data_IF_691904764080
#
_entry.id   IF_691904764080
#
_cell.length_a   1.000
_cell.length_b   1.000
_cell.length_c   1.000
_cell.angle_alpha   90.00
_cell.angle_beta   90.00
_cell.angle_gamma   90.00
#
_symmetry.space_group_name_H-M   'P 1'
#
loop_
_entity.id
_entity.type
_entity.pdbx_description
1 polymer ?
#
# COMPACT_ATOMS: atom_id res chain seq x y z
N UNK A 1 -14.34 21.14 -0.45
CA UNK A 1 -13.15 22.22 -0.85
C UNK A 1 -12.24 21.33 -1.37
N UNK A 2 -11.74 22.22 -2.79
CA UNK A 2 -9.93 21.63 -2.55
C UNK A 2 -9.28 22.38 -2.53
N UNK A 3 -8.27 21.76 -1.82
CA UNK A 3 -7.32 22.39 -1.58
C UNK A 3 -6.10 22.10 -2.09
N UNK A 4 -4.81 23.10 -2.74
CA UNK A 4 -3.84 23.09 -3.33
C UNK A 4 -2.66 23.22 -3.08
N UNK A 5 -1.08 22.56 -2.90
CA UNK A 5 0.42 22.91 -2.28
C UNK A 5 1.20 22.07 -3.79
N UNK A 6 2.45 23.09 -2.84
CA UNK A 6 3.71 23.09 -4.05
C UNK A 6 5.24 22.36 -2.99
N UNK A 7 5.70 21.86 -3.91
CA UNK A 7 7.00 21.38 -2.41
C UNK A 7 8.19 21.09 -3.18
N UNK A 8 9.55 21.46 -2.90
CA UNK A 8 11.04 21.43 -3.11
C UNK A 8 11.78 20.61 -1.86
N UNK A 9 12.70 19.51 -2.69
CA UNK A 9 14.16 19.68 -2.19
C UNK A 9 14.34 18.10 -0.81
N UNK A 10 15.20 17.28 -2.30
CA UNK A 10 16.04 16.13 -1.34
C UNK A 10 17.33 16.28 -0.30
N UNK A 11 18.73 15.67 -0.08
CA UNK A 11 19.55 15.45 0.16
C UNK A 11 19.94 14.54 1.01
N UNK A 12 20.81 13.55 0.55
CA UNK A 12 21.46 12.43 0.84
C UNK A 12 23.02 11.98 1.45
N UNK A 13 23.37 11.20 1.77
CA UNK A 13 24.55 10.63 2.51
C UNK A 13 24.89 10.70 4.03
N UNK A 14 25.61 9.65 4.39
CA UNK A 14 26.37 8.60 3.56
C UNK A 14 27.29 8.44 4.91
N UNK A 15 28.49 6.83 4.91
CA UNK A 15 29.29 6.66 5.56
C UNK A 15 29.78 6.21 7.30
N UNK A 16 30.14 4.77 7.62
CA UNK A 16 31.17 3.82 6.96
C UNK A 16 31.93 4.02 8.36
N UNK A 17 32.09 3.45 8.94
CA UNK A 17 33.16 2.91 10.22
C UNK A 17 33.10 1.88 10.42
N UNK A 18 33.82 0.59 10.17
CA UNK A 18 34.98 -0.17 10.30
C UNK A 18 35.03 -0.48 11.89
N UNK A 19 35.26 -2.05 12.24
CA UNK A 19 36.03 -2.81 13.32
C UNK A 19 37.86 -2.89 13.63
N UNK A 20 37.52 -2.87 14.88
CA UNK A 20 39.39 -3.23 15.13
C UNK A 20 39.23 -4.36 16.85
N UNK A 21 40.17 -5.02 16.87
CA UNK A 21 40.07 -5.99 17.61
C UNK A 21 40.19 -6.85 18.35
N UNK A 22 40.01 -7.67 19.39
CA UNK A 22 40.00 -8.18 20.69
C UNK A 22 41.14 -8.65 21.38
N UNK A 23 41.03 -8.35 22.29
CA UNK A 23 42.19 -10.28 22.96
C UNK A 23 41.75 -10.31 24.56
N UNK A 24 41.86 -11.65 24.68
CA UNK A 24 40.83 -12.67 25.24
C UNK A 24 41.47 -12.66 26.55
N UNK A 25 40.72 -12.83 28.06
CA UNK A 25 40.63 -12.32 29.03
C UNK A 25 40.36 -13.84 29.64
N UNK A 26 40.77 -15.01 30.31
CA UNK A 26 40.71 -16.18 30.78
C UNK A 26 39.39 -16.44 31.94
N UNK A 27 38.89 -17.66 31.56
CA UNK A 27 37.97 -18.38 31.92
C UNK A 27 38.37 -18.61 33.89
N UNK A 28 37.42 -18.12 34.71
CA UNK A 28 37.66 -18.43 35.79
C UNK A 28 35.80 -19.20 36.54
N UNK A 29 35.91 -20.39 36.97
CA UNK A 29 34.74 -21.40 37.05
C UNK A 29 33.34 -20.71 37.80
N UNK A 30 31.83 -19.97 37.43
CA UNK A 30 31.25 -20.01 38.14
C UNK A 30 29.89 -21.39 37.99
N UNK A 31 29.49 -21.78 38.93
CA UNK A 31 29.09 -22.43 39.60
C UNK A 31 27.60 -22.46 38.83
N UNK A 32 27.41 -23.46 37.75
CA UNK A 32 26.03 -23.27 36.81
C UNK A 32 24.89 -24.13 37.59
N UNK A 33 23.91 -22.98 37.67
CA UNK A 33 22.55 -22.78 38.25
C UNK A 33 21.77 -24.07 37.43
N UNK A 34 20.95 -25.24 37.68
CA UNK A 34 20.16 -25.98 36.70
C UNK A 34 19.40 -25.04 35.94
N UNK A 35 19.32 -24.78 34.54
CA UNK A 35 18.63 -24.26 33.14
C UNK A 35 17.47 -25.00 33.52
N UNK A 36 16.70 -23.39 33.69
CA UNK A 36 14.91 -24.19 33.45
C UNK A 36 15.03 -24.08 32.46
N UNK A 37 14.14 -25.62 32.05
CA UNK A 37 13.59 -26.17 30.80
C UNK A 37 12.60 -24.79 30.07
N UNK A 38 13.08 -24.54 29.19
CA UNK A 38 12.34 -23.15 28.12
C UNK A 38 10.97 -24.54 27.70
N UNK A 39 10.18 -23.43 27.61
CA UNK A 39 9.09 -24.27 27.54
C UNK A 39 9.18 -24.05 25.50
N UNK A 40 9.15 -25.58 25.00
CA UNK A 40 9.69 -25.66 23.46
C UNK A 40 8.22 -25.04 22.70
N UNK A 41 8.49 -24.11 22.31
CA UNK A 41 7.58 -23.47 21.41
C UNK A 41 7.34 -24.46 20.05
N UNK A 42 6.32 -25.21 20.73
CA UNK A 42 5.73 -26.23 19.39
C UNK A 42 5.33 -25.35 18.38
N UNK A 43 6.19 -24.99 17.34
CA UNK A 43 5.77 -24.53 16.28
C UNK A 43 4.96 -25.80 15.11
N UNK A 44 3.70 -24.98 14.78
CA UNK A 44 2.57 -25.69 14.14
C UNK A 44 3.01 -26.64 12.69
N UNK A 45 2.78 -28.31 12.78
CA UNK A 45 3.93 -28.64 11.87
C UNK A 45 3.26 -27.75 10.36
N UNK A 46 4.11 -27.89 9.53
CA UNK A 46 4.22 -27.09 8.40
C UNK A 46 3.58 -28.54 7.08
N UNK A 47 2.80 -28.15 6.60
CA UNK A 47 2.09 -29.06 5.68
C UNK A 47 3.25 -28.90 4.07
N UNK A 48 4.09 -29.81 3.81
CA UNK A 48 4.82 -29.49 2.51
C UNK A 48 4.18 -30.13 1.43
N UNK A 49 3.82 -29.55 0.33
CA UNK A 49 3.79 -29.78 -0.57
C UNK A 49 4.71 -29.95 -1.94
N UNK A 50 5.64 -30.72 -2.31
CA UNK A 50 6.17 -31.02 -3.63
C UNK A 50 6.33 -30.96 -4.79
N UNK A 51 6.13 -30.23 -5.30
CA UNK A 51 5.77 -30.11 -6.92
C UNK A 51 6.40 -31.02 -7.99
N UNK A 52 6.56 -32.00 -7.64
CA UNK A 52 6.83 -33.19 -8.21
C UNK A 52 5.87 -33.72 -9.11
N UNK A 53 4.84 -33.75 -9.32
CA UNK A 53 3.74 -33.89 -10.73
C UNK A 53 3.45 -32.95 -11.26
N UNK A 54 3.47 -31.47 -10.72
CA UNK A 54 3.31 -30.63 -11.55
C UNK A 54 1.73 -30.16 -10.59
N UNK A 55 1.43 -31.01 -9.50
CA UNK A 55 -0.02 -30.60 -9.37
C UNK A 55 -0.36 -29.48 -7.92
N UNK A 56 0.73 -29.20 -7.26
CA UNK A 56 0.71 -28.09 -6.35
C UNK A 56 0.62 -26.83 -7.60
N UNK A 57 1.26 -26.83 -8.97
CA UNK A 57 0.73 -25.39 -9.35
C UNK A 57 -0.22 -25.59 -10.03
N UNK A 58 -0.53 -26.23 -10.41
CA UNK A 58 -2.56 -26.59 -10.80
C UNK A 58 -3.59 -25.87 -10.03
N UNK A 59 -2.96 -26.42 -8.16
CA UNK A 59 -3.99 -26.25 -7.53
C UNK A 59 -3.79 -24.57 -7.26
N UNK A 60 -2.53 -24.51 -7.24
CA UNK A 60 -2.11 -22.43 -6.98
C UNK A 60 -2.81 -21.90 -7.71
N UNK A 61 -2.97 -22.61 -9.87
CA UNK A 61 -3.65 -21.93 -10.48
C UNK A 61 -5.22 -22.04 -10.56
N UNK A 62 -5.61 -22.94 -9.78
CA UNK A 62 -6.88 -23.29 -9.28
C UNK A 62 -7.63 -21.89 -8.01
N UNK A 63 -6.84 -21.81 -7.42
CA UNK A 63 -6.66 -20.48 -6.96
C UNK A 63 -6.91 -19.29 -7.37
N UNK A 64 -5.87 -19.05 -8.08
CA UNK A 64 -5.60 -17.78 -9.11
C UNK A 64 -6.92 -17.50 -9.82
N UNK A 65 -7.50 -18.09 -10.59
CA UNK A 65 -8.19 -18.50 -11.92
C UNK A 65 -10.06 -18.65 -10.62
N UNK A 66 -10.07 -18.70 -9.52
CA UNK A 66 -11.11 -18.13 -8.51
C UNK A 66 -11.35 -17.02 -8.65
N UNK A 67 -10.12 -16.65 -7.67
CA UNK A 67 -9.79 -14.77 -7.46
C UNK A 67 -10.15 -14.19 -9.02
N UNK A 68 -9.59 -14.38 -10.09
CA UNK A 68 -9.89 -13.85 -11.10
C UNK A 68 -11.29 -13.94 -11.67
N UNK A 69 -12.00 -15.33 -11.75
CA UNK A 69 -13.21 -15.50 -11.84
C UNK A 69 -14.17 -14.40 -11.36
N UNK A 70 -13.98 -14.12 -9.55
CA UNK A 70 -15.13 -13.08 -9.35
C UNK A 70 -14.65 -11.82 -9.53
N UNK A 71 -13.20 -11.41 -9.41
CA UNK A 71 -12.71 -10.25 -9.88
C UNK A 71 -13.10 -10.08 -11.68
N UNK A 72 -13.15 -10.63 -11.87
CA UNK A 72 -13.30 -10.77 -13.61
C UNK A 72 -14.75 -9.97 -13.75
N UNK A 73 -15.67 -10.36 -13.01
CA UNK A 73 -17.25 -9.87 -13.42
C UNK A 73 -17.24 -8.61 -13.31
N UNK A 74 -16.89 -7.92 -12.51
CA UNK A 74 -16.86 -6.72 -11.94
C UNK A 74 -16.00 -5.85 -13.05
N UNK A 75 -15.36 -6.58 -14.02
CA UNK A 75 -14.95 -5.51 -15.38
C UNK A 75 -15.73 -4.74 -16.01
N UNK A 76 -15.19 -3.78 -16.40
CA UNK A 76 -15.73 -2.45 -17.42
C UNK A 76 -17.27 -2.06 -17.19
N UNK A 77 -17.80 -1.60 -18.40
CA UNK A 77 -18.81 -0.60 -18.38
C UNK A 77 -20.18 -1.37 -17.29
N UNK A 78 -20.37 -2.64 -18.41
CA UNK A 78 -21.44 -3.67 -17.37
C UNK A 78 -20.68 -4.76 -16.54
N UNK A 79 -20.04 -4.18 -15.82
CA UNK A 79 -19.29 -4.91 -14.79
C UNK A 79 -20.63 -5.60 -14.09
N UNK A 80 -20.60 -6.42 -13.22
CA UNK A 80 -21.34 -7.24 -12.18
C UNK A 80 -21.89 -6.99 -11.18
N UNK A 81 -22.75 -6.63 -9.98
CA UNK A 81 -22.49 -6.83 -8.51
C UNK A 81 -22.13 -8.10 -8.23
N UNK A 82 -21.36 -8.15 -6.96
CA UNK A 82 -20.55 -9.01 -6.27
C UNK A 82 -21.11 -8.35 -5.05
N UNK A 83 -21.96 -10.00 -3.75
CA UNK A 83 -22.31 -9.67 -3.37
C UNK A 83 -21.65 -10.51 -1.71
N UNK A 84 -21.17 -9.88 -0.83
CA UNK A 84 -19.88 -9.78 -0.10
C UNK A 84 -20.72 -10.02 1.19
N UNK A 85 -20.39 -11.38 2.40
CA UNK A 85 -20.88 -11.45 3.19
C UNK A 85 -20.47 -10.80 4.61
N UNK A 86 -20.68 -9.83 5.22
CA UNK A 86 -20.62 -8.80 6.81
C UNK A 86 -20.57 -9.80 7.33
N UNK A 87 -19.74 -10.14 8.44
CA UNK A 87 -20.02 -10.87 9.86
C UNK A 87 -20.86 -10.03 10.88
N UNK A 88 -21.32 -9.54 10.61
CA UNK A 88 -22.89 -8.67 11.37
C UNK A 88 -23.16 -7.18 10.54
N UNK A 89 -24.95 -7.50 10.13
CA UNK A 89 -25.75 -6.90 9.22
C UNK A 89 -25.56 -7.09 8.43
N UNK A 90 -26.22 -5.95 7.26
CA UNK A 90 -26.95 -6.59 5.99
C UNK A 90 -25.72 -7.01 5.13
N UNK A 91 -25.56 -7.69 4.15
CA UNK A 91 -24.99 -8.16 2.97
C UNK A 91 -24.23 -7.09 2.27
N UNK A 92 -23.12 -6.87 2.40
CA UNK A 92 -22.32 -5.64 1.25
C UNK A 92 -22.52 -5.95 -0.50
N UNK A 93 -23.12 -4.79 -0.89
CA UNK A 93 -23.22 -5.10 -2.41
C UNK A 93 -22.01 -4.32 -3.15
N UNK A 94 -21.15 -5.08 -4.12
CA UNK A 94 -19.94 -3.96 -4.42
C UNK A 94 -19.60 -4.48 -5.76
N UNK A 95 -19.22 -3.52 -6.33
CA UNK A 95 -18.71 -3.20 -8.01
C UNK A 95 -17.52 -2.85 -8.13
N UNK A 96 -16.67 -2.74 -7.52
CA UNK A 96 -14.65 -2.42 -7.07
C UNK A 96 -14.11 -4.03 -6.93
N UNK A 97 -13.18 -4.15 -8.25
CA UNK A 97 -12.86 -5.18 -7.62
C UNK A 97 -11.70 -5.18 -6.69
N UNK A 98 -11.16 -3.87 -6.20
CA UNK A 98 -10.38 -3.50 -5.15
C UNK A 98 -10.88 -4.31 -3.76
N UNK A 99 -12.33 -4.00 -3.75
CA UNK A 99 -12.32 -4.66 -2.30
C UNK A 99 -12.77 -5.99 -2.56
N UNK A 100 -13.38 -6.35 -3.62
CA UNK A 100 -13.38 -7.92 -4.02
C UNK A 100 -12.42 -8.73 -3.64
N UNK A 101 -11.17 -8.39 -4.12
CA UNK A 101 -10.14 -9.18 -4.08
C UNK A 101 -9.64 -8.80 -2.76
N UNK A 102 -9.77 -7.76 -1.86
CA UNK A 102 -9.22 -8.02 -0.34
C UNK A 102 -10.24 -9.10 0.53
N UNK A 103 -11.27 -9.37 0.07
CA UNK A 103 -12.45 -9.90 0.73
C UNK A 103 -12.27 -12.09 0.72
N UNK A 104 -11.37 -11.93 -0.19
CA UNK A 104 -10.97 -13.56 -1.30
C UNK A 104 -10.41 -13.93 -0.66
N UNK A 105 -10.91 -15.34 0.03
CA UNK A 105 -9.57 -16.85 0.98
C UNK A 105 -10.20 -17.76 0.56
N UNK A 106 -9.57 -18.60 -0.08
CA UNK A 106 -10.06 -19.50 0.20
C UNK A 106 -9.83 -20.97 1.59
N UNK A 107 -10.40 -21.80 1.56
CA UNK A 107 -10.19 -22.97 2.19
C UNK A 107 -8.37 -23.80 2.07
N UNK A 108 -8.43 -24.20 0.77
CA UNK A 108 -7.17 -24.94 0.51
C UNK A 108 -5.73 -24.01 0.37
N UNK A 109 -5.45 -24.40 1.34
CA UNK A 109 -4.04 -23.37 1.99
C UNK A 109 -3.63 -23.15 0.36
N UNK A 110 -3.23 -24.88 -0.45
CA UNK A 110 -2.07 -24.36 -1.55
C UNK A 110 -3.03 -22.99 -2.52
N UNK A 111 -4.46 -23.17 -2.90
CA UNK A 111 -4.94 -22.22 -3.69
C UNK A 111 -5.09 -21.00 -3.07
N UNK A 112 -5.07 -20.52 -1.84
CA UNK A 112 -5.37 -19.45 -1.21
C UNK A 112 -3.81 -18.74 -1.54
N UNK A 113 -2.53 -19.50 -1.22
CA UNK A 113 -1.39 -18.97 -1.50
C UNK A 113 -1.57 -18.52 -3.50
N UNK A 114 -2.10 -19.09 -4.25
CA UNK A 114 -2.21 -18.61 -4.95
C UNK A 114 -2.46 -17.49 -5.64
N UNK A 115 -3.93 -17.41 -5.08
CA UNK A 115 -5.27 -16.23 -4.49
C UNK A 115 -4.15 -15.32 -4.35
N UNK A 116 -3.47 -15.10 -2.89
CA UNK A 116 -2.82 -14.18 -2.11
C UNK A 116 -1.68 -13.84 -3.25
N UNK A 117 -0.91 -14.49 -4.19
CA UNK A 117 0.12 -13.97 -4.77
C UNK A 117 -0.38 -13.22 -5.83
N UNK A 118 -1.36 -13.21 -6.49
CA UNK A 118 -2.03 -12.42 -7.75
C UNK A 118 -2.90 -10.88 -7.12
N UNK A 119 -3.25 -11.57 -5.57
CA UNK A 119 -3.69 -10.32 -4.76
C UNK A 119 -2.60 -9.31 -4.62
N UNK A 120 -1.53 -9.57 -4.05
CA UNK A 120 -0.15 -8.79 -3.85
C UNK A 120 0.09 -7.87 -5.27
N UNK A 121 -0.10 -8.68 -6.32
CA UNK A 121 0.66 -7.97 -7.58
C UNK A 121 -0.96 -6.71 -7.96
N UNK A 122 -1.79 -7.02 -7.50
CA UNK A 122 -3.51 -6.39 -7.81
C UNK A 122 -3.10 -4.95 -6.67
N UNK A 123 -2.66 -5.46 -5.31
CA UNK A 123 -2.55 -4.01 -4.24
C UNK A 123 -1.18 -3.00 -5.04
N UNK A 124 -0.12 -3.97 -5.45
CA UNK A 124 1.44 -3.24 -5.48
C UNK A 124 0.49 -2.38 -7.10
N UNK A 125 0.00 -2.62 -7.59
CA UNK A 125 -0.92 -1.59 -8.98
C UNK A 125 -1.58 -0.62 -8.29
N UNK A 126 -2.35 -1.02 -7.56
CA UNK A 126 -3.41 0.64 -7.31
C UNK A 126 -2.40 0.87 -6.10
N UNK A 127 -1.45 0.76 -5.69
CA UNK A 127 -0.50 1.57 -4.50
C UNK A 127 0.38 2.49 -5.48
N UNK A 128 0.60 2.09 -6.75
CA UNK A 128 1.27 3.11 -7.84
C UNK A 128 0.58 3.54 -8.58
N UNK A 129 -0.64 3.04 -8.99
CA UNK A 129 -1.08 3.91 -10.30
C UNK A 129 -2.79 4.27 -9.97
N UNK A 130 -3.36 3.79 -8.34
CA UNK A 130 -4.68 4.57 -8.10
C UNK A 130 -5.69 3.67 -8.79
N UNK A 131 -5.21 2.91 -9.23
CA UNK A 131 -6.62 1.91 -10.42
C UNK A 131 -5.81 0.69 -11.04
N UNK A 132 -6.84 -0.20 -11.81
CA UNK A 132 -6.49 -0.89 -12.52
C UNK A 132 -6.18 -2.35 -11.86
N UNK A 133 -7.23 -2.86 -10.74
CA UNK A 133 -6.80 -4.04 -9.53
C UNK A 133 -7.40 -4.92 -10.42
N UNK A 134 -8.40 -4.81 -11.28
CA UNK A 134 -9.00 -5.59 -12.07
C UNK A 134 -9.06 -5.98 -13.13
N UNK A 135 -8.38 -5.53 -13.77
CA UNK A 135 -7.43 -5.80 -14.97
C UNK A 135 -6.08 -6.35 -14.66
N UNK A 136 -4.99 -6.05 -13.23
CA UNK A 136 -3.78 -6.55 -13.35
C UNK A 136 -4.40 -7.90 -12.70
N UNK A 137 -5.46 -8.26 -12.46
CA UNK A 137 -5.97 -9.80 -11.75
C UNK A 137 -6.17 -10.60 -13.10
N UNK A 138 -6.70 -9.86 -13.93
CA UNK A 138 -7.34 -10.90 -14.98
C UNK A 138 -5.97 -10.88 -16.27
N UNK A 139 -4.79 -10.12 -16.04
CA UNK A 139 -3.75 -10.60 -16.80
C UNK A 139 -3.11 -11.60 -16.17
N UNK A 140 -3.19 -11.30 -14.60
CA UNK A 140 -1.54 -12.17 -14.08
C UNK A 140 -2.32 -13.51 -14.41
N UNK A 141 -3.83 -13.90 -14.14
CA UNK A 141 -4.61 -14.99 -14.53
C UNK A 141 -4.41 -15.33 -15.98
N UNK A 142 -4.37 -14.45 -16.83
CA UNK A 142 -4.28 -15.14 -18.42
C UNK A 142 -2.87 -15.65 -18.66
N UNK A 143 -1.70 -14.58 -17.98
CA UNK A 143 -0.29 -14.97 -18.05
C UNK A 143 -0.02 -16.72 -17.49
N UNK A 144 -0.91 -17.26 -16.46
CA UNK A 144 -0.58 -18.05 -15.60
C UNK A 144 -1.17 -19.26 -16.49
N UNK A 145 -2.20 -19.18 -17.00
CA UNK A 145 -3.15 -20.17 -17.38
C UNK A 145 -2.23 -20.19 -18.62
N UNK A 146 -1.98 -19.77 -19.37
CA UNK A 146 -0.86 -19.88 -20.70
C UNK A 146 0.32 -20.14 -20.48
N UNK A 147 0.88 -19.71 -19.36
CA UNK A 147 2.03 -20.25 -18.85
C UNK A 147 2.15 -21.59 -18.87
N UNK A 148 1.32 -21.80 -17.64
CA UNK A 148 1.46 -23.59 -17.60
C UNK A 148 1.12 -24.74 -18.98
N UNK A 149 0.09 -23.80 -19.48
CA UNK A 149 0.08 -24.93 -20.67
C UNK A 149 1.37 -25.58 -21.48
N UNK A 150 2.24 -23.88 -21.43
CA UNK A 150 2.84 -24.17 -21.95
C UNK A 150 4.23 -25.07 -21.16
N UNK A 151 4.16 -24.90 -20.11
CA UNK A 151 5.41 -25.47 -18.82
C UNK A 151 4.62 -27.21 -19.01
N UNK A 152 3.76 -27.55 -19.13
CA UNK A 152 2.87 -29.04 -19.07
C UNK A 152 3.35 -29.54 -20.50
N UNK A 153 3.30 -28.41 -21.63
CA UNK A 153 3.86 -29.15 -22.68
C UNK A 153 5.69 -29.67 -22.67
N UNK A 154 6.18 -29.30 -21.50
CA UNK A 154 7.75 -30.02 -21.41
C UNK A 154 8.69 -28.46 -21.89
N UNK A 155 8.26 -27.26 -22.16
CA UNK A 155 8.96 -26.15 -22.47
C UNK A 155 9.79 -25.82 -20.92
N UNK A 156 11.27 -25.65 -21.22
CA UNK A 156 11.48 -24.99 -20.47
C UNK A 156 10.70 -23.53 -19.63
N UNK A 157 10.85 -23.88 -18.52
CA UNK A 157 9.88 -22.35 -17.82
C UNK A 157 10.66 -21.46 -17.68
N UNK A 158 12.05 -21.64 -18.24
CA UNK A 158 13.18 -20.15 -17.66
C UNK A 158 12.91 -19.44 -18.81
N UNK A 159 13.11 -19.88 -20.37
CA UNK A 159 13.02 -19.00 -21.08
C UNK A 159 11.88 -18.95 -21.56
N UNK A 160 10.72 -19.84 -20.96
CA UNK A 160 9.44 -18.78 -21.07
C UNK A 160 9.11 -17.65 -20.26
N UNK A 161 9.52 -16.92 -19.04
CA UNK A 161 9.44 -15.92 -18.35
C UNK A 161 10.40 -15.07 -18.77
N UNK A 162 12.08 -15.17 -19.06
CA UNK A 162 12.82 -14.53 -19.96
C UNK A 162 12.23 -13.84 -21.45
N UNK A 163 11.29 -14.49 -22.10
CA UNK A 163 10.58 -14.33 -23.05
C UNK A 163 9.47 -13.28 -22.60
N UNK A 164 8.75 -13.80 -21.66
CA UNK A 164 7.41 -12.68 -21.31
C UNK A 164 8.21 -11.35 -20.80
N UNK A 165 9.09 -11.55 -19.99
CA UNK A 165 9.79 -9.94 -19.45
C UNK A 165 10.19 -9.56 -20.99
N UNK A 166 10.95 -9.55 -21.74
CA UNK A 166 11.82 -9.53 -23.10
C UNK A 166 10.58 -8.49 -23.76
N UNK A 167 9.39 -8.97 -23.56
CA UNK A 167 8.01 -8.78 -24.30
C UNK A 167 7.79 -7.85 -24.02
N UNK A 168 7.00 -7.63 -22.42
CA UNK A 168 6.93 -7.00 -21.26
C UNK A 168 7.41 -5.51 -21.75
N UNK A 169 8.37 -5.87 -21.51
CA UNK A 169 9.59 -4.54 -21.45
C UNK A 169 9.31 -4.27 -23.03
N UNK A 170 9.28 -4.56 -24.21
CA UNK A 170 9.40 -3.77 -25.33
C UNK A 170 7.69 -3.75 -25.40
N UNK A 171 6.33 -3.88 -25.24
CA UNK A 171 5.18 -3.67 -25.24
C UNK A 171 5.08 -2.32 -24.42
N UNK A 172 6.24 -1.82 -23.09
CA UNK A 172 6.00 -0.88 -21.90
C UNK A 172 6.45 0.56 -23.07
N UNK A 173 7.85 0.17 -23.80
CA UNK A 173 8.17 1.12 -24.95
C UNK A 173 7.18 1.67 -25.83
N UNK A 174 6.42 0.69 -26.31
CA UNK A 174 5.39 0.83 -27.75
C UNK A 174 4.19 1.58 -26.95
N UNK A 175 3.80 1.27 -25.74
CA UNK A 175 2.52 1.80 -25.12
C UNK A 175 2.78 3.37 -24.24
N UNK A 176 4.26 3.86 -24.12
CA UNK A 176 4.77 5.18 -24.22
C UNK A 176 4.70 5.63 -25.19
N UNK A 177 5.09 5.30 -26.21
CA UNK A 177 4.68 5.80 -27.30
C UNK A 177 3.74 6.04 -28.00
N UNK A 178 2.55 5.11 -27.37
CA UNK A 178 1.24 5.15 -27.79
C UNK A 178 0.76 6.26 -26.97
N UNK A 179 1.05 6.67 -25.85
CA UNK A 179 0.93 7.81 -25.13
C UNK A 179 0.24 9.24 -25.92
N UNK A 180 -0.64 9.54 -25.23
CA UNK A 180 -1.30 11.02 -25.41
C UNK A 180 -0.85 11.66 -24.48
N UNK A 181 0.19 13.29 -24.49
CA UNK A 181 0.54 14.15 -23.50
C UNK A 181 -0.76 15.02 -23.78
N UNK A 182 -1.73 15.43 -22.12
CA UNK A 182 -2.63 15.81 -22.35
C UNK A 182 -2.10 17.24 -22.11
N UNK A 183 -2.87 18.27 -23.20
CA UNK A 183 -2.82 19.76 -23.52
C UNK A 183 -3.14 20.39 -21.98
N UNK A 184 -3.11 21.89 -21.66
CA UNK A 184 -4.07 22.73 -20.09
C UNK A 184 -5.41 22.46 -21.13
N UNK A 185 -5.30 22.99 -21.98
CA UNK A 185 -6.96 22.99 -22.61
C UNK A 185 -7.74 21.59 -22.63
N UNK A 186 -7.19 20.64 -22.78
CA UNK A 186 -7.80 19.25 -22.62
C UNK A 186 -8.05 18.70 -21.31
N UNK A 187 -7.12 19.16 -20.63
CA UNK A 187 -7.59 19.00 -18.78
C UNK A 187 -8.67 18.68 -18.24
N UNK A 188 -9.56 19.58 -18.89
CA UNK A 188 -10.98 20.02 -18.58
C UNK A 188 -12.01 18.81 -19.36
N UNK A 189 -11.76 18.74 -20.76
CA UNK A 189 -12.44 17.63 -20.96
C UNK A 189 -11.92 16.28 -20.44
N UNK A 190 -10.84 15.46 -19.99
CA UNK A 190 -10.13 14.53 -19.74
C UNK A 190 -10.43 14.67 -18.40
N UNK A 191 -11.06 15.29 -17.24
CA UNK A 191 -11.33 15.27 -16.41
C UNK A 191 -12.95 15.02 -15.83
N UNK A 192 -13.57 15.90 -17.23
CA UNK A 192 -14.97 15.86 -17.04
C UNK A 192 -15.65 14.02 -17.46
N UNK A 193 -14.65 13.61 -18.46
CA UNK A 193 -14.72 12.08 -18.90
C UNK A 193 -14.78 11.24 -17.39
N UNK A 194 -13.87 11.51 -16.59
CA UNK A 194 -13.73 10.94 -15.59
C UNK A 194 -14.28 11.28 -14.65
N UNK A 195 -14.92 12.16 -14.47
CA UNK A 195 -16.00 12.48 -13.62
C UNK A 195 -17.01 12.17 -13.52
N UNK A 196 -17.38 10.73 -14.49
CA UNK A 196 -18.39 10.62 -14.78
C UNK A 196 -19.77 11.31 -15.71
N UNK A 197 -18.65 12.41 -16.82
CA UNK A 197 -19.54 13.20 -17.46
C UNK A 197 -19.85 14.56 -17.16
N UNK A 198 -19.26 14.92 -15.56
CA UNK A 198 -19.95 16.12 -14.46
C UNK A 198 -18.70 17.13 -15.15
N UNK A 199 -19.12 17.98 -15.57
CA UNK A 199 -18.84 18.89 -16.48
C UNK A 199 -18.13 20.10 -15.25
N UNK A 200 -19.07 20.31 -14.43
CA UNK A 200 -18.61 21.06 -13.35
C UNK A 200 -17.22 20.65 -12.40
N UNK A 201 -18.04 19.32 -12.01
CA UNK A 201 -16.31 18.66 -11.53
C UNK A 201 -14.81 18.78 -12.35
N UNK A 202 -15.22 18.61 -13.47
CA UNK A 202 -13.85 18.63 -14.70
C UNK A 202 -13.37 20.15 -14.65
N UNK A 203 -14.41 21.26 -14.50
CA UNK A 203 -14.01 22.59 -14.36
C UNK A 203 -13.09 22.86 -13.38
N UNK A 204 -13.72 22.26 -11.66
CA UNK A 204 -12.66 22.25 -10.63
C UNK A 204 -11.55 21.63 -10.46
N UNK A 205 -11.41 20.78 -11.29
CA UNK A 205 -10.34 20.38 -11.01
C UNK A 205 -9.39 20.80 -11.81
N UNK A 206 -9.72 21.19 -13.35
CA UNK A 206 -9.32 22.09 -14.25
C UNK A 206 -8.45 23.29 -13.82
N UNK A 207 -9.53 24.28 -12.59
CA UNK A 207 -8.85 25.30 -12.42
C UNK A 207 -8.50 25.14 -10.84
N UNK A 208 -8.41 24.16 -10.06
CA UNK A 208 -7.10 23.39 -9.12
C UNK A 208 -5.99 23.79 -9.57
N UNK A 209 -5.43 22.80 -10.75
CA UNK A 209 -4.74 22.35 -11.34
C UNK A 209 -4.04 23.76 -12.15
N UNK A 210 -4.66 24.65 -12.38
CA UNK A 210 -4.06 25.84 -13.29
C UNK A 210 -3.50 26.58 -11.96
N UNK A 211 -3.90 26.71 -11.34
CA UNK A 211 -3.23 27.63 -10.12
C UNK A 211 -2.48 27.20 -9.72
N UNK A 212 -2.14 25.75 -9.00
CA UNK A 212 -1.21 24.79 -8.57
C UNK A 212 -0.14 24.07 -9.54
N UNK A 213 -0.47 24.33 -10.83
CA UNK A 213 0.47 23.44 -11.66
C UNK A 213 0.38 22.09 -11.64
N UNK A 214 1.10 21.15 -12.51
CA UNK A 214 1.23 20.15 -12.89
C UNK A 214 1.71 19.49 -11.61
N UNK A 215 2.82 19.78 -10.97
CA UNK A 215 2.96 19.39 -9.42
C UNK A 215 2.53 19.58 -8.41
N UNK A 216 1.34 20.21 -8.60
CA UNK A 216 0.86 20.71 -7.14
C UNK A 216 -0.03 19.57 -6.94
N UNK A 217 0.03 19.24 -5.48
CA UNK A 217 -0.92 18.49 -4.58
C UNK A 217 -2.37 18.94 -4.60
N UNK A 218 -3.30 18.17 -4.78
CA UNK A 218 -4.76 18.71 -4.70
C UNK A 218 -5.66 17.78 -3.39
N UNK A 219 -6.08 18.67 -2.49
CA UNK A 219 -7.38 17.46 -1.60
C UNK A 219 -8.16 17.97 -1.79
N UNK A 220 -9.11 16.84 -0.88
CA UNK A 220 -10.91 17.05 -1.29
C UNK A 220 -11.49 17.18 0.00
N UNK A 221 -12.24 18.04 0.68
CA UNK A 221 -12.56 18.30 1.62
C UNK A 221 -13.87 17.66 1.47
N UNK A 222 -14.91 17.45 2.58
CA UNK A 222 -15.88 17.28 2.76
C UNK A 222 -16.94 18.99 3.33
N UNK A 223 -17.33 19.56 2.48
CA UNK A 223 -18.08 20.94 2.77
C UNK A 223 -19.81 20.57 3.79
N UNK A 224 -19.69 21.50 4.45
CA UNK A 224 -20.47 21.63 5.42
C UNK A 224 -21.88 22.30 4.80
N UNK A 225 -21.98 23.16 3.70
CA UNK A 225 -22.26 23.56 2.48
C UNK A 225 -22.69 22.73 1.32
N UNK A 226 -24.19 23.31 0.57
CA UNK A 226 -24.46 22.43 -0.55
C UNK A 226 -23.18 23.45 -1.88
N UNK A 227 -22.51 24.39 -1.69
CA UNK A 227 -21.77 24.97 -2.50
C UNK A 227 -20.06 24.09 -2.48
N UNK A 228 -20.17 24.09 -3.96
CA UNK A 228 -18.56 23.56 -4.21
C UNK A 228 -17.21 24.64 -4.01
N UNK A 229 -16.24 24.35 -3.43
CA UNK A 229 -15.63 25.93 -3.06
C UNK A 229 -13.74 25.31 -4.04
N UNK A 230 -13.30 25.96 -4.29
CA UNK A 230 -12.23 26.01 -4.14
C UNK A 230 -11.20 27.28 -3.69
N UNK A 231 -10.32 26.55 -2.98
CA UNK A 231 -9.68 27.54 -1.82
C UNK A 231 -8.30 27.06 -2.07
N UNK A 232 -7.05 28.02 -2.24
CA UNK A 232 -5.80 27.53 -2.49
C UNK A 232 -4.93 28.29 -1.03
N UNK A 233 -4.53 27.10 -0.49
CA UNK A 233 -3.78 27.41 0.88
C UNK A 233 -2.18 27.17 0.65
N UNK A 234 -1.39 27.85 1.43
CA UNK A 234 -0.13 27.64 1.57
C UNK A 234 0.15 26.19 2.67
N UNK A 235 0.81 25.17 2.03
CA UNK A 235 1.40 23.68 2.58
C UNK A 235 2.28 23.46 1.87
N UNK A 236 2.60 22.08 2.36
CA UNK A 236 3.77 20.84 1.98
C UNK A 236 3.26 19.55 2.32
N UNK A 237 3.93 19.03 1.09
CA UNK A 237 3.57 17.27 0.87
C UNK A 237 5.35 16.79 0.80
N UNK A 238 5.77 15.67 1.61
CA UNK A 238 6.84 14.76 2.26
C UNK A 238 6.31 13.48 1.51
N UNK A 239 7.47 13.03 0.72
CA UNK A 239 7.39 11.41 0.74
C UNK A 239 7.99 10.48 1.80
N UNK A 240 7.07 10.66 2.63
CA UNK A 240 7.24 10.15 4.11
C UNK A 240 5.93 9.47 4.91
N UNK A 241 5.73 8.58 5.58
CA UNK A 241 4.60 7.95 6.09
C UNK A 241 4.78 8.28 7.68
N UNK A 242 3.50 7.24 8.20
CA UNK A 242 3.48 7.15 9.21
C UNK A 242 4.25 6.33 9.52
N UNK A 243 5.23 5.79 11.08
CA UNK A 243 6.06 4.88 11.29
C UNK A 243 5.07 3.66 12.01
N UNK A 244 3.77 3.71 11.89
CA UNK A 244 2.71 2.71 12.50
C UNK A 244 1.84 3.01 12.31
N UNK A 245 1.03 1.54 11.52
CA UNK A 245 -0.65 1.44 11.20
C UNK A 245 -1.61 2.14 12.14
N UNK A 246 -0.87 1.82 14.02
CA UNK A 246 -1.98 1.72 14.96
C UNK A 246 -1.98 3.78 15.18
N UNK A 247 -1.15 4.48 14.04
CA UNK A 247 -1.99 6.31 14.05
C UNK A 247 -3.09 6.07 13.06
N UNK A 248 -3.59 5.37 12.45
CA UNK A 248 -4.38 5.39 11.42
C UNK A 248 -6.22 6.18 11.90
N UNK A 249 -6.67 7.24 11.70
CA UNK A 249 -7.32 7.73 12.42
C UNK A 249 -8.85 7.39 11.35
N UNK A 250 -8.60 6.76 9.94
CA UNK A 250 -10.13 6.40 9.00
C UNK A 250 -9.36 5.03 8.94
N UNK A 251 -9.33 3.92 9.40
CA UNK A 251 -9.29 2.31 8.57
C UNK A 251 -10.00 2.18 7.67
N UNK A 252 -11.14 2.90 6.79
CA UNK A 252 -10.96 2.26 5.78
C UNK A 252 -10.53 3.03 5.01
N UNK A 253 -9.68 4.43 4.71
CA UNK A 253 -9.05 5.08 3.66
C UNK A 253 -7.44 4.53 4.40
N UNK A 254 -7.00 4.22 5.24
CA UNK A 254 -5.61 4.04 6.12
C UNK A 254 -5.07 5.19 6.25
N UNK A 255 -5.70 6.35 6.83
CA UNK A 255 -5.51 7.77 6.45
C UNK A 255 -5.27 8.29 8.17
N UNK A 256 -4.40 8.83 8.33
CA UNK A 256 -4.06 9.84 9.96
C UNK A 256 -4.27 11.56 9.62
N UNK A 257 -5.66 11.93 9.74
CA UNK A 257 -5.62 13.51 9.89
C UNK A 257 -6.31 13.74 11.37
N UNK A 258 -5.91 15.37 11.29
CA UNK A 258 -5.85 15.75 12.56
C UNK A 258 -6.13 17.43 12.51
N UNK A 259 -7.44 18.03 13.07
CA UNK A 259 -7.68 19.48 13.00
C UNK A 259 -7.13 20.04 13.79
N UNK A 260 -6.32 21.11 13.76
CA UNK A 260 -5.89 21.89 14.80
C UNK A 260 -4.67 21.46 15.58
N UNK A 261 -3.90 21.15 15.12
CA UNK A 261 -2.89 19.78 15.45
C UNK A 261 -1.37 20.79 15.57
N UNK A 262 -0.63 20.66 16.50
CA UNK A 262 0.73 21.39 16.54
C UNK A 262 1.79 20.51 15.84
N UNK A 263 3.26 21.25 15.36
CA UNK A 263 4.07 20.55 14.33
C UNK A 263 5.12 20.02 15.82
N UNK A 264 5.66 19.12 16.03
CA UNK A 264 7.52 19.15 17.05
C UNK A 264 8.30 18.25 15.58
N UNK A 265 9.00 19.57 15.36
CA UNK A 265 10.09 18.77 13.98
C UNK A 265 11.83 18.57 15.78
N UNK A 266 11.97 17.14 15.14
CA UNK A 266 12.86 17.14 15.79
C UNK A 266 14.29 17.04 14.98
N UNK A 267 15.59 16.94 15.05
CA UNK A 267 16.67 16.66 13.95
C UNK A 267 17.34 15.63 14.49
N UNK A 268 17.02 14.57 15.20
CA UNK A 268 17.52 13.62 16.18
C UNK A 268 16.70 12.22 16.33
N UNK A 269 17.44 11.06 16.67
CA UNK A 269 16.26 10.51 16.61
C UNK A 269 15.89 10.21 18.18
N UNK A 270 14.66 9.67 18.52
CA UNK A 270 13.71 9.69 19.33
C UNK A 270 13.92 8.59 20.71
N UNK A 271 14.46 7.90 21.72
CA UNK A 271 15.15 6.75 21.77
C UNK A 271 13.98 6.48 23.07
N UNK A 272 13.84 7.50 23.80
CA UNK A 272 13.15 7.53 25.05
C UNK A 272 12.05 8.25 25.24
N UNK A 273 11.14 8.00 26.00
CA UNK A 273 9.70 8.53 26.38
C UNK A 273 9.93 9.64 27.34
N UNK A 274 11.22 9.51 27.98
CA UNK A 274 11.11 10.61 28.97
C UNK A 274 11.72 12.10 28.32
N UNK A 275 12.32 12.16 26.94
CA UNK A 275 12.56 13.35 26.41
C UNK A 275 11.63 14.05 25.49
N UNK A 276 10.11 13.63 25.30
CA UNK A 276 8.84 14.38 24.97
C UNK A 276 7.94 14.12 26.23
N UNK A 277 8.44 13.69 27.30
CA UNK A 277 6.95 14.02 28.75
C UNK A 277 6.88 15.60 28.55
N UNK A 278 7.66 17.00 28.30
CA UNK A 278 7.33 17.93 28.92
C UNK A 278 6.51 18.44 27.60
N UNK A 279 6.73 18.49 26.51
CA UNK A 279 6.31 18.43 25.41
C UNK A 279 4.54 17.92 25.32
N UNK A 280 4.38 16.55 25.55
CA UNK A 280 3.02 15.67 25.93
C UNK A 280 2.71 16.16 26.65
N UNK A 281 2.49 16.82 27.92
CA UNK A 281 1.81 17.53 29.20
C UNK A 281 1.48 19.01 28.80
N UNK A 282 2.52 19.61 27.58
CA UNK A 282 2.29 20.98 26.52
C UNK A 282 0.56 20.60 25.94
N UNK A 283 1.05 19.36 25.44
CA UNK A 283 -0.23 18.87 24.51
C UNK A 283 -1.39 18.84 25.50
N UNK A 284 -1.43 17.33 26.81
CA UNK A 284 -2.67 17.50 27.13
C UNK A 284 -3.12 18.61 27.48
N UNK A 285 -2.44 19.88 28.86
CA UNK A 285 -2.91 21.14 28.85
C UNK A 285 -3.93 21.87 28.06
N UNK A 286 -3.16 21.92 26.47
CA UNK A 286 -3.87 22.72 25.66
C UNK A 286 -4.71 22.11 25.19
N UNK A 287 -4.77 20.63 25.04
CA UNK A 287 -6.32 20.11 24.21
C UNK A 287 -5.95 20.22 23.24
N UNK A 288 -5.02 19.90 22.41
CA UNK A 288 -4.82 19.86 21.20
C UNK A 288 -4.14 18.53 20.43
N UNK A 289 -3.88 18.22 19.46
CA UNK A 289 -3.47 16.65 18.77
C UNK A 289 -2.33 17.53 18.72
N UNK A 290 -1.19 16.32 18.46
CA UNK A 290 0.52 16.55 18.23
C UNK A 290 1.36 16.12 17.45
N UNK A 291 1.50 16.27 15.76
CA UNK A 291 2.34 15.85 15.14
C UNK A 291 3.89 16.01 15.51
N UNK A 292 4.55 14.49 15.15
CA UNK A 292 5.81 14.58 15.79
C UNK A 292 6.39 14.15 14.35
N UNK A 293 7.48 14.70 14.03
CA UNK A 293 8.79 14.40 12.68
C UNK A 293 9.92 14.46 12.93
N UNK A 294 10.37 13.28 13.73
CA UNK A 294 11.99 12.99 13.99
C UNK A 294 12.93 12.54 12.55
N UNK A 295 14.18 12.35 12.87
CA UNK A 295 14.85 11.57 12.18
C UNK A 295 14.51 9.91 12.19
N UNK A 296 14.15 9.62 13.77
CA UNK A 296 13.42 7.97 14.04
C UNK A 296 12.90 8.34 15.47
N UNK A 297 12.43 7.11 15.80
CA UNK A 297 10.92 7.40 16.75
C UNK A 297 12.17 5.55 17.45
N UNK A 298 12.26 5.69 18.03
CA UNK A 298 12.61 4.18 18.40
C UNK A 298 11.98 3.55 19.40
N UNK A 299 11.67 1.68 19.51
CA UNK A 299 10.62 0.94 20.22
C UNK A 299 9.96 1.13 21.12
N UNK A 300 11.00 1.90 22.07
CA UNK A 300 10.40 2.36 23.85
C UNK A 300 9.64 3.24 23.44
N UNK A 301 9.85 4.48 23.10
CA UNK A 301 9.13 5.85 22.66
C UNK A 301 8.00 5.34 21.67
N UNK A 302 7.87 4.71 20.48
CA UNK A 302 6.65 4.40 19.98
C UNK A 302 5.99 3.71 20.76
N UNK A 303 6.24 2.48 21.50
CA UNK A 303 5.33 1.92 22.39
C UNK A 303 4.34 2.77 23.08
N UNK A 304 5.60 3.63 23.93
CA UNK A 304 4.22 4.37 24.45
C UNK A 304 3.43 5.59 23.87
N UNK A 305 3.67 5.88 22.59
CA UNK A 305 3.17 7.11 21.83
C UNK A 305 1.68 5.98 21.38
N UNK A 306 2.05 4.58 20.82
CA UNK A 306 1.23 3.80 20.79
C UNK A 306 -0.10 3.60 21.49
N UNK A 307 0.35 3.38 23.17
CA UNK A 307 -0.74 3.34 24.12
C UNK A 307 -1.19 4.38 24.41
N UNK A 308 -0.79 5.66 24.04
CA UNK A 308 -1.21 7.20 24.75
C UNK A 308 -2.09 7.77 23.24
N UNK A 309 -1.92 6.84 22.56
CA UNK A 309 -3.25 7.93 21.29
C UNK A 309 -4.04 7.36 22.11
#
# INVERSE_FOLDING_TARGET
MISAMVSSGSATRGLIGVQGPRPALRRSGVPTRPARRGAAVTRAAKQLHFNTDGEALKRMQAGVDKLASVVGVTLGPKGRNVVLETKYGSPKIVNDGVTVAREVELEDPVENIGAKLVRQAASKTNDLAGDGTTTATILAAGIIQEGMKIVAAGVNPVQVIRGLERTVTHLVAELAALSTEVSDNELRDVATVSAGGNAVIGELIASAMARVGRAGVVTMEESKTAEDSLQVVEGMQFDRGYISPYFVTDPERMVAEYEGCRLLLVDRKIATARDMVGVLEGAIRGGYPLLIMAEDIEQEALATLVVNK
#
